data_IF_703888110339
#
_entry.id   IF_703888110339
#
_cell.length_a   1.000
_cell.length_b   1.000
_cell.length_c   1.000
_cell.angle_alpha   90.00
_cell.angle_beta   90.00
_cell.angle_gamma   90.00
#
_symmetry.space_group_name_H-M   'P 1'
#
loop_
_entity.id
_entity.type
_entity.pdbx_description
1 polymer ?
#
# COMPACT_ATOMS: atom_id res chain seq x y z
N UNK A 1 3.92 -3.19 -19.81
CA UNK A 1 4.50 -4.57 -18.71
C UNK A 1 2.96 -5.16 -18.14
N UNK A 2 2.98 -6.20 -18.24
CA UNK A 2 1.58 -6.92 -17.80
C UNK A 2 1.91 -7.36 -16.14
N UNK A 3 1.60 -7.06 -15.23
CA UNK A 3 1.67 -7.60 -13.27
C UNK A 3 1.09 -9.16 -12.94
N UNK A 4 1.91 -9.52 -12.82
CA UNK A 4 0.87 -11.32 -12.17
C UNK A 4 0.49 -9.93 -10.75
N UNK A 5 -0.96 -10.63 -10.34
CA UNK A 5 -1.65 -9.86 -9.11
C UNK A 5 -2.10 -11.25 -8.21
N UNK A 6 -1.56 -11.36 -7.64
CA UNK A 6 -2.45 -12.11 -6.37
C UNK A 6 -3.76 -11.04 -5.65
N UNK A 7 -4.78 -11.78 -5.48
CA UNK A 7 -6.32 -10.98 -5.06
C UNK A 7 -6.40 -12.14 -3.62
N UNK A 8 -6.69 -11.11 -2.58
CA UNK A 8 -7.18 -11.63 -1.46
C UNK A 8 -8.94 -11.74 -0.99
N UNK A 9 -9.33 -12.87 -1.22
CA UNK A 9 -10.46 -13.27 -0.40
C UNK A 9 -11.57 -12.27 -1.10
N UNK A 10 -12.21 -12.84 -2.27
CA UNK A 10 -13.45 -12.33 -2.76
C UNK A 10 -13.51 -11.26 -3.09
N UNK A 11 -12.54 -10.37 -2.84
CA UNK A 11 -12.42 -8.93 -3.24
C UNK A 11 -12.61 -8.49 -5.09
N UNK A 12 -13.08 -7.71 -5.52
CA UNK A 12 -13.19 -7.25 -6.55
C UNK A 12 -12.29 -5.82 -7.43
N UNK A 13 -11.74 -5.46 -6.39
CA UNK A 13 -10.37 -4.09 -6.42
C UNK A 13 -9.49 -4.51 -5.91
N UNK A 14 -8.08 -3.97 -6.19
CA UNK A 14 -6.89 -4.19 -6.62
C UNK A 14 -6.60 -3.31 -4.86
N UNK A 15 -5.91 -4.15 -4.02
CA UNK A 15 -5.35 -3.65 -3.09
C UNK A 15 -3.87 -2.96 -3.10
N UNK A 16 -3.30 -2.32 -2.97
CA UNK A 16 -2.27 -1.19 -2.86
C UNK A 16 -1.24 -2.60 -2.13
N UNK A 17 -1.09 -2.92 -1.50
CA UNK A 17 0.16 -4.15 -0.86
C UNK A 17 0.11 -5.39 -2.34
N UNK A 18 -0.88 -6.02 -3.12
CA UNK A 18 -0.34 -6.19 -3.75
C UNK A 18 -0.29 -6.08 -5.46
N UNK A 19 -0.02 -4.61 -5.43
CA UNK A 19 0.14 -4.30 -6.68
C UNK A 19 2.14 -3.57 -5.84
N UNK A 20 2.37 -3.03 -4.65
CA UNK A 20 3.80 -3.15 -4.29
C UNK A 20 4.55 -4.53 -3.88
N UNK A 21 3.82 -5.50 -3.74
CA UNK A 21 3.90 -6.69 -3.98
C UNK A 21 4.90 -7.43 -5.67
N UNK A 22 4.17 -7.19 -6.45
CA UNK A 22 4.62 -7.21 -7.54
C UNK A 22 5.19 -6.12 -8.44
N UNK A 23 5.26 -4.70 -8.24
CA UNK A 23 6.44 -4.03 -8.62
C UNK A 23 7.65 -4.78 -7.50
N UNK A 24 7.71 -4.86 -6.33
CA UNK A 24 8.96 -5.60 -5.95
C UNK A 24 9.52 -6.70 -5.89
N UNK A 25 8.37 -7.57 -7.07
CA UNK A 25 9.12 -8.89 -7.87
C UNK A 25 9.57 -8.39 -8.87
N UNK A 26 9.05 -7.42 -9.67
CA UNK A 26 9.83 -7.15 -11.08
C UNK A 26 11.07 -6.29 -10.89
N UNK A 27 10.48 -5.17 -9.91
CA UNK A 27 12.34 -4.26 -9.45
C UNK A 27 12.54 -4.39 -8.25
N UNK A 28 13.30 -5.53 -7.85
CA UNK A 28 14.07 -5.91 -6.52
C UNK A 28 14.77 -4.98 -5.92
N UNK A 29 15.33 -4.14 -6.81
CA UNK A 29 16.93 -3.00 -6.51
C UNK A 29 15.70 -1.64 -6.63
N UNK A 30 14.99 -1.70 -6.50
CA UNK A 30 13.90 -0.22 -6.46
C UNK A 30 15.17 0.39 -5.47
N UNK A 31 14.98 1.75 -5.14
CA UNK A 31 15.50 2.63 -4.57
C UNK A 31 14.44 3.57 -3.96
N UNK A 32 13.68 3.85 -4.31
CA UNK A 32 12.76 4.46 -3.99
C UNK A 32 10.97 4.50 -5.34
N UNK A 33 9.54 4.81 -4.21
CA UNK A 33 8.28 4.18 -4.81
C UNK A 33 7.88 5.76 -4.45
N UNK A 34 6.76 6.26 -5.52
CA UNK A 34 5.81 7.28 -5.02
C UNK A 34 4.58 6.80 -6.19
N UNK A 35 3.62 5.55 -5.11
CA UNK A 35 2.66 5.09 -5.78
C UNK A 35 0.93 6.34 -5.44
N UNK A 36 0.24 6.65 -6.38
CA UNK A 36 -0.87 7.58 -6.16
C UNK A 36 -1.76 6.75 -6.69
N UNK A 37 -3.18 6.75 -5.99
CA UNK A 37 -4.38 5.73 -6.59
C UNK A 37 -5.15 7.43 -6.75
N UNK A 38 -5.87 7.41 -7.70
CA UNK A 38 -6.85 8.17 -8.32
C UNK A 38 -8.21 7.99 -7.93
N UNK A 39 -8.19 6.41 -8.43
CA UNK A 39 -9.53 5.65 -8.27
C UNK A 39 -9.33 4.39 -7.93
N UNK A 40 -10.46 3.66 -7.12
CA UNK A 40 -10.19 2.13 -7.32
C UNK A 40 -9.66 1.11 -8.58
N UNK A 41 -9.02 0.28 -8.68
CA UNK A 41 -8.65 -0.18 -9.76
C UNK A 41 -9.42 -2.03 -9.65
N UNK A 42 -10.04 -2.37 -10.61
CA UNK A 42 -11.00 -3.08 -10.90
C UNK A 42 -10.24 -4.41 -11.83
N UNK A 43 -10.29 -5.50 -11.52
CA UNK A 43 -9.22 -6.43 -12.51
C UNK A 43 -7.57 -6.21 -12.44
N UNK A 44 -6.61 -7.08 -13.47
CA UNK A 44 -5.70 -7.01 -14.10
C UNK A 44 -5.29 -5.52 -14.18
N UNK A 45 -3.94 -5.58 -14.08
CA UNK A 45 -3.16 -4.10 -14.32
C UNK A 45 -2.06 -4.47 -14.95
N UNK A 46 -1.65 -3.29 -16.38
CA UNK A 46 -0.66 -3.32 -17.09
C UNK A 46 -0.19 -2.31 -16.55
N UNK A 47 1.01 -2.06 -16.68
CA UNK A 47 1.94 -0.79 -16.61
C UNK A 47 2.44 -0.52 -17.92
N UNK A 48 2.11 0.94 -17.84
CA UNK A 48 2.58 1.34 -19.52
C UNK A 48 3.38 2.64 -18.86
N UNK A 49 4.70 3.43 -19.63
CA UNK A 49 5.54 4.56 -19.45
C UNK A 49 4.57 5.86 -19.80
N UNK A 50 4.58 6.63 -18.53
CA UNK A 50 3.58 7.85 -18.64
C UNK A 50 3.79 8.46 -20.14
N UNK A 51 4.73 8.26 -20.41
CA UNK A 51 5.07 8.84 -22.13
C UNK A 51 3.98 8.28 -23.38
N UNK A 52 3.84 7.28 -23.08
CA UNK A 52 3.24 6.61 -24.21
C UNK A 52 1.50 6.26 -23.59
N UNK A 53 1.01 6.78 -22.37
CA UNK A 53 -0.43 6.82 -21.90
C UNK A 53 -0.75 7.77 -22.53
N UNK A 54 -2.52 7.30 -22.59
CA UNK A 54 -3.31 8.75 -23.39
C UNK A 54 -4.77 8.21 -22.42
N UNK A 55 -5.08 9.80 -21.99
CA UNK A 55 -6.39 9.77 -21.25
C UNK A 55 -5.86 9.37 -19.43
N UNK A 56 -7.00 9.39 -19.09
CA UNK A 56 -6.88 9.26 -17.51
C UNK A 56 -6.55 7.91 -17.02
N UNK A 57 -5.40 7.78 -16.10
CA UNK A 57 -5.07 6.78 -15.26
C UNK A 57 -5.54 6.93 -14.00
N UNK A 58 -6.23 5.25 -13.25
CA UNK A 58 -6.46 4.98 -11.90
C UNK A 58 -5.46 5.14 -10.91
N UNK A 59 -4.51 4.61 -11.62
CA UNK A 59 -3.04 4.70 -10.78
C UNK A 59 -1.92 5.41 -11.21
N UNK A 60 -1.05 6.25 -10.72
CA UNK A 60 0.35 7.08 -11.09
C UNK A 60 1.86 6.19 -10.45
N UNK A 61 2.62 5.58 -10.75
CA UNK A 61 3.69 5.37 -9.97
C UNK A 61 5.13 5.85 -10.43
N UNK A 62 5.72 6.35 -9.88
CA UNK A 62 7.17 6.38 -9.70
C UNK A 62 7.88 5.89 -9.27
N UNK A 63 9.10 5.41 -9.53
CA UNK A 63 9.40 4.63 -9.31
C UNK A 63 11.46 5.19 -9.86
N UNK A 64 12.15 5.01 -8.78
CA UNK A 64 13.30 5.32 -8.76
C UNK A 64 14.26 3.82 -8.78
N UNK A 65 15.01 3.90 -10.10
CA UNK A 65 15.91 2.87 -10.81
C UNK A 65 17.44 3.05 -11.18
N UNK A 66 18.08 2.75 -10.50
CA UNK A 66 19.43 3.44 -10.65
C UNK A 66 19.90 4.96 -10.96
N UNK A 67 19.17 5.43 -9.67
CA UNK A 67 19.40 6.80 -9.80
C UNK A 67 18.42 7.80 -10.60
N UNK A 68 17.60 7.15 -11.46
CA UNK A 68 16.38 7.35 -12.41
C UNK A 68 15.07 7.55 -11.98
N UNK A 69 14.06 8.19 -12.20
CA UNK A 69 12.67 8.12 -12.05
C UNK A 69 12.42 8.22 -13.14
N UNK A 70 11.32 6.55 -13.06
CA UNK A 70 10.51 6.06 -14.29
C UNK A 70 9.46 6.21 -14.10
N UNK A 71 8.22 7.18 -14.91
CA UNK A 71 7.13 7.48 -14.54
C UNK A 71 6.14 6.14 -15.17
N UNK A 72 4.77 5.88 -14.46
CA UNK A 72 3.98 4.83 -15.34
C UNK A 72 3.03 4.86 -14.68
N UNK A 73 2.14 4.85 -15.64
CA UNK A 73 0.12 4.63 -15.27
C UNK A 73 0.15 3.35 -15.41
N UNK A 74 -0.97 3.18 -14.85
CA UNK A 74 -1.71 2.17 -14.67
C UNK A 74 -2.88 2.04 -15.70
N UNK A 75 -3.46 0.82 -16.89
CA UNK A 75 -3.87 0.39 -17.38
C UNK A 75 -4.90 -0.72 -16.76
N UNK A 76 -6.22 -0.62 -16.42
CA UNK A 76 -6.88 -1.78 -16.08
C UNK A 76 -7.01 -2.51 -17.18
N UNK A 77 -6.74 -3.94 -16.82
CA UNK A 77 -7.39 -5.16 -18.08
C UNK A 77 -8.45 -5.86 -17.26
N UNK A 78 -9.26 -6.76 -18.21
CA UNK A 78 -10.47 -7.45 -17.55
C UNK A 78 -9.51 -8.57 -16.96
N UNK A 79 -10.55 -9.04 -16.19
CA UNK A 79 -9.66 -9.97 -14.87
C UNK A 79 -9.39 -11.31 -15.55
N UNK A 80 -8.54 -12.11 -15.62
CA UNK A 80 -7.82 -13.38 -15.50
C UNK A 80 -7.08 -13.88 -14.78
N UNK A 81 -8.10 -14.89 -14.17
CA UNK A 81 -7.38 -16.33 -13.46
C UNK A 81 -7.02 -15.62 -12.04
N UNK A 82 -7.65 -16.30 -10.99
CA UNK A 82 -7.37 -15.98 -9.26
C UNK A 82 -6.45 -17.09 -9.66
N UNK A 83 -5.24 -16.44 -8.29
CA UNK A 83 -4.71 -17.34 -7.00
C UNK A 83 -5.71 -16.41 -5.86
N UNK A 84 -6.64 -17.15 -5.24
CA UNK A 84 -7.49 -16.47 -4.13
C UNK A 84 -6.30 -16.82 -2.85
N UNK A 85 -5.74 -15.44 -2.66
CA UNK A 85 -4.48 -15.46 -1.47
C UNK A 85 -5.36 -14.83 -0.01
N UNK A 86 -5.32 -15.86 0.79
CA UNK A 86 -5.83 -15.66 2.16
C UNK A 86 -5.30 -14.77 2.91
N UNK A 87 -5.55 -13.54 3.66
CA UNK A 87 -4.72 -12.98 4.46
C UNK A 87 -5.69 -12.98 6.05
N UNK A 88 -5.15 -13.30 6.74
CA UNK A 88 -5.63 -13.01 7.74
C UNK A 88 -5.44 -12.03 8.85
N UNK A 89 -5.94 -10.55 8.47
CA UNK A 89 -5.77 -9.37 8.62
C UNK A 89 -6.08 -9.03 10.58
N UNK A 90 -6.85 -10.16 10.70
CA UNK A 90 -6.79 -9.89 12.27
C UNK A 90 -5.83 -10.93 13.36
N UNK A 91 -5.12 -11.84 12.81
CA UNK A 91 -3.54 -12.37 13.25
C UNK A 91 -2.87 -11.04 13.55
N UNK A 92 -2.24 -10.54 12.55
CA UNK A 92 -1.58 -9.44 12.24
C UNK A 92 -2.06 -8.58 13.34
N UNK A 93 -3.13 -7.78 13.40
CA UNK A 93 -3.56 -6.68 14.25
C UNK A 93 -3.05 -7.53 15.65
N UNK A 94 -3.76 -9.18 15.90
CA UNK A 94 -3.28 -9.53 17.05
C UNK A 94 -1.82 -9.59 17.94
N UNK A 95 -1.15 -9.47 17.38
CA UNK A 95 0.58 -9.31 17.33
C UNK A 95 0.96 -8.07 17.08
N UNK A 96 0.35 -7.45 16.78
CA UNK A 96 0.56 -6.08 16.56
C UNK A 96 0.92 -5.46 18.68
N UNK A 97 1.50 -4.27 18.88
CA UNK A 97 2.07 -3.47 20.16
C UNK A 97 1.07 -2.60 19.92
N UNK A 98 0.21 -1.55 21.00
CA UNK A 98 -0.40 -0.52 20.81
C UNK A 98 0.34 0.72 21.63
N UNK A 99 0.28 1.75 20.89
CA UNK A 99 0.32 2.67 21.85
C UNK A 99 -0.50 4.02 21.26
N UNK A 100 -0.28 5.02 22.23
CA UNK A 100 -1.67 6.40 21.63
C UNK A 100 -1.65 6.35 20.14
N UNK A 101 -0.34 6.59 19.21
CA UNK A 101 -0.56 6.95 18.16
C UNK A 101 0.35 5.84 16.37
N UNK A 102 0.34 5.46 17.55
CA UNK A 102 1.06 3.71 16.46
C UNK A 102 1.16 2.20 16.77
N UNK A 103 1.12 1.70 15.98
CA UNK A 103 1.25 0.48 16.21
C UNK A 103 2.62 -0.04 15.48
N UNK A 104 3.37 -1.06 16.28
CA UNK A 104 4.40 -1.77 16.35
C UNK A 104 4.43 -3.34 16.10
N UNK A 105 4.80 -3.91 15.32
CA UNK A 105 4.70 -5.15 14.92
C UNK A 105 6.43 -6.02 14.72
N UNK A 106 7.05 -7.22 14.92
CA UNK A 106 7.94 -7.79 15.28
C UNK A 106 7.52 -8.79 13.68
N UNK A 107 7.79 -8.33 12.32
CA UNK A 107 7.97 -9.96 11.19
C UNK A 107 8.00 -10.92 11.70
N UNK A 108 7.32 -12.21 10.86
CA UNK A 108 7.33 -13.38 10.78
C UNK A 108 8.18 -13.98 10.03
N UNK A 109 8.85 -14.59 9.77
CA UNK A 109 9.47 -15.44 8.40
C UNK A 109 8.83 -15.53 7.42
N UNK A 110 7.81 -15.30 7.26
CA UNK A 110 6.64 -15.70 6.34
C UNK A 110 5.84 -14.31 6.41
N UNK A 111 5.85 -13.38 6.61
CA UNK A 111 5.09 -12.38 6.70
C UNK A 111 5.66 -11.69 5.49
N UNK A 112 4.46 -11.02 4.29
CA UNK A 112 4.47 -9.90 3.12
C UNK A 112 4.72 -8.35 4.11
N UNK A 113 6.05 -8.30 3.84
CA UNK A 113 5.93 -6.53 4.39
C UNK A 113 4.78 -5.47 4.12
N UNK A 114 3.98 -5.26 2.70
CA UNK A 114 3.14 -5.06 2.47
C UNK A 114 2.15 -4.89 3.47
N UNK A 115 1.48 -6.64 2.85
CA UNK A 115 0.61 -6.63 4.09
C UNK A 115 0.70 -6.09 5.81
N UNK A 116 1.95 -6.14 6.07
CA UNK A 116 1.81 -5.49 7.72
C UNK A 116 1.73 -4.26 7.54
N UNK A 117 2.72 -3.31 6.56
CA UNK A 117 1.98 -1.78 6.64
C UNK A 117 0.57 -1.73 6.38
N UNK A 118 0.31 -2.38 5.61
CA UNK A 118 -1.70 -2.04 5.36
C UNK A 118 -2.43 -1.93 6.16
N UNK A 119 -1.83 -3.17 6.84
CA UNK A 119 -3.13 -3.94 7.99
C UNK A 119 -3.11 -3.03 8.73
N UNK A 120 -1.42 -3.20 9.57
CA UNK A 120 -1.21 -2.15 10.85
C UNK A 120 -2.18 -0.31 10.61
N UNK A 121 -1.68 0.05 9.41
CA UNK A 121 -2.17 1.39 8.74
C UNK A 121 -4.01 1.37 9.25
N UNK A 122 -4.73 0.30 8.29
CA UNK A 122 -5.81 0.12 8.88
C UNK A 122 -6.14 -0.18 9.97
N UNK A 123 -5.79 -0.67 10.93
CA UNK A 123 -6.13 -0.99 12.55
C UNK A 123 -6.01 0.47 13.08
N UNK A 124 -4.77 1.34 12.83
CA UNK A 124 -4.40 2.27 13.19
C UNK A 124 -5.59 3.30 13.20
N UNK A 125 -5.67 3.60 11.72
CA UNK A 125 -7.04 4.46 11.72
C UNK A 125 -8.62 4.60 12.19
N UNK A 126 -8.84 3.17 12.13
CA UNK A 126 -10.11 2.69 12.56
C UNK A 126 -10.08 2.64 14.11
N UNK A 127 -8.91 2.56 15.11
CA UNK A 127 -8.92 2.75 16.43
C UNK A 127 -8.60 4.45 16.18
N UNK A 128 -7.95 5.32 15.73
CA UNK A 128 -8.50 6.85 16.17
C UNK A 128 -9.35 7.30 15.30
N UNK A 129 -9.90 6.69 14.79
CA UNK A 129 -11.53 7.68 14.08
C UNK A 129 -12.47 6.49 14.62
N UNK A 130 -12.52 5.76 15.38
CA UNK A 130 -13.66 4.89 15.58
C UNK A 130 -15.13 5.28 15.20
N UNK A 131 -15.44 6.81 14.86
CA UNK A 131 -16.92 7.50 14.69
C UNK A 131 -16.93 7.39 13.32
N UNK A 132 -16.18 7.60 12.57
CA UNK A 132 -16.37 7.66 10.77
C UNK A 132 -17.54 6.68 10.03
N UNK A 133 -18.32 7.09 9.51
CA UNK A 133 -18.93 6.70 8.65
C UNK A 133 -18.34 6.52 7.05
N UNK A 134 -18.11 5.38 6.13
CA UNK A 134 -16.98 5.66 5.38
C UNK A 134 -16.01 4.02 5.48
N UNK A 135 -15.78 4.04 4.52
CA UNK A 135 -14.18 2.80 4.37
C UNK A 135 -12.65 3.67 4.35
N UNK A 136 -11.60 3.46 4.72
CA UNK A 136 -10.76 3.87 4.70
C UNK A 136 -9.95 3.03 3.45
N UNK A 137 -9.27 4.57 2.56
CA UNK A 137 -8.80 3.65 1.01
C UNK A 137 -7.57 4.43 0.96
N UNK A 138 -6.77 3.63 0.74
CA UNK A 138 -5.08 3.95 0.23
C UNK A 138 -5.24 4.95 -1.09
N UNK A 139 -4.31 5.61 -0.88
CA UNK A 139 -4.24 7.10 -2.06
C UNK A 139 -2.86 7.13 -2.14
N UNK A 140 -1.80 7.04 -1.28
CA UNK A 140 -0.90 7.58 -1.70
C UNK A 140 0.19 6.09 -0.92
N UNK A 141 1.01 6.05 -1.60
CA UNK A 141 2.58 5.30 -0.51
C UNK A 141 3.73 5.97 -1.45
N UNK A 142 4.74 6.08 -0.37
CA UNK A 142 5.57 6.84 -0.62
C UNK A 142 7.00 6.12 0.61
N UNK A 143 7.71 5.62 -0.15
CA UNK A 143 9.16 4.46 0.62
C UNK A 143 10.37 5.00 -0.24
N UNK A 144 11.34 4.73 0.70
CA UNK A 144 12.54 4.25 0.09
C UNK A 144 12.94 3.04 0.98
N UNK A 145 14.23 2.50 -0.14
CA UNK A 145 14.46 1.16 -0.27
C UNK A 145 16.13 1.11 -0.21
N UNK A 146 16.48 -0.20 0.21
CA UNK A 146 15.80 -1.17 0.43
C UNK A 146 15.15 -1.15 1.68
N UNK A 147 14.13 -1.84 2.53
CA UNK A 147 13.93 -1.89 3.75
C UNK A 147 14.47 -2.67 4.11
N UNK A 148 14.71 -2.39 5.48
CA UNK A 148 15.59 -3.43 6.49
C UNK A 148 14.75 -4.99 6.93
N UNK A 149 15.04 -6.57 6.57
CA UNK A 149 14.23 -7.20 7.07
C UNK A 149 14.33 -7.33 8.01
N UNK A 150 13.29 -8.19 8.39
CA UNK A 150 13.24 -9.03 10.06
C UNK A 150 13.40 -7.67 11.60
N UNK A 151 12.87 -6.37 11.03
CA UNK A 151 12.97 -5.51 11.97
C UNK A 151 11.41 -5.14 12.32
N UNK A 152 11.51 -4.72 13.99
CA UNK A 152 10.40 -4.28 14.06
C UNK A 152 9.57 -2.97 13.10
N UNK A 153 8.41 -3.27 12.87
CA UNK A 153 7.77 -2.42 12.15
C UNK A 153 6.86 -1.53 13.16
N UNK A 154 6.87 -0.54 12.51
CA UNK A 154 6.17 0.52 13.15
C UNK A 154 5.01 1.66 12.21
N UNK A 155 4.17 1.54 12.15
CA UNK A 155 3.23 2.51 11.62
C UNK A 155 2.84 3.55 12.54
N UNK A 156 2.93 4.78 12.51
CA UNK A 156 2.62 5.77 13.40
C UNK A 156 1.52 7.03 12.69
N UNK A 157 0.55 7.53 13.57
CA UNK A 157 0.33 8.85 12.59
C UNK A 157 1.28 9.60 13.02
N UNK A 158 0.98 10.45 11.42
CA UNK A 158 2.29 11.69 11.51
C UNK A 158 0.94 13.31 11.47
N UNK A 159 0.53 13.06 10.43
CA UNK A 159 -0.75 14.01 10.24
C UNK A 159 -2.25 13.57 9.94
N UNK A 160 -2.88 14.36 10.49
CA UNK A 160 -4.51 14.50 10.13
C UNK A 160 -4.93 15.92 9.26
N UNK A 161 -4.78 15.97 7.79
CA UNK A 161 -5.15 16.98 6.64
C UNK A 161 -6.34 17.12 6.54
N UNK A 162 -6.80 17.96 7.50
CA UNK A 162 -8.10 18.47 6.96
C UNK A 162 -9.35 17.36 7.79
N UNK A 163 -10.13 17.30 6.64
CA UNK A 163 -11.45 16.54 5.91
C UNK A 163 -11.50 15.38 5.33
N UNK A 164 -10.98 14.32 6.16
CA UNK A 164 -10.66 12.84 5.49
C UNK A 164 -9.19 12.14 5.40
N UNK A 165 -7.98 13.26 5.08
CA UNK A 165 -7.07 12.12 4.87
C UNK A 165 -5.94 12.37 5.82
N UNK A 166 -5.79 10.85 6.29
CA UNK A 166 -4.03 10.52 7.08
C UNK A 166 -3.30 9.73 6.50
N UNK A 167 -1.90 10.85 6.80
CA UNK A 167 -0.73 10.48 6.84
C UNK A 167 -0.04 9.27 7.44
N UNK A 168 0.61 8.73 7.87
CA UNK A 168 1.14 7.69 8.70
C UNK A 168 2.50 7.34 7.50
N UNK A 169 3.54 7.69 9.05
CA UNK A 169 4.82 7.57 8.91
C UNK A 169 5.18 5.89 8.74
N UNK A 170 5.62 5.30 8.14
CA UNK A 170 6.31 3.73 8.08
C UNK A 170 7.80 3.93 8.95
N UNK A 171 7.94 3.12 9.84
CA UNK A 171 9.69 3.21 10.16
C UNK A 171 9.71 1.81 10.95
N UNK A 172 10.88 0.92 10.44
CA UNK A 172 11.83 0.01 10.75
C UNK A 172 13.37 0.36 11.87
N UNK A 173 13.15 -0.61 13.17
CA UNK A 173 14.38 -0.09 13.93
C UNK A 173 13.87 2.05 14.20
N UNK A 174 13.29 2.27 14.49
CA UNK A 174 13.09 4.04 14.46
C UNK A 174 13.47 4.94 13.41
N UNK A 175 13.73 4.17 11.97
CA UNK A 175 14.17 5.35 11.01
C UNK A 175 12.83 4.82 10.41
N UNK A 176 12.61 6.24 9.45
CA UNK A 176 11.49 6.51 9.06
C UNK A 176 11.98 6.09 7.08
N UNK A 177 10.79 4.80 6.52
CA UNK A 177 11.52 4.37 5.81
C UNK A 177 10.35 4.73 4.37
N UNK A 178 8.98 5.37 5.13
CA UNK A 178 8.21 5.76 4.04
C UNK A 178 7.33 6.71 4.72
N UNK A 179 5.77 6.21 3.83
CA UNK A 179 4.81 7.43 4.22
C UNK A 179 3.37 6.83 4.08
N UNK A 180 2.13 6.40 4.02
CA UNK A 180 1.05 6.23 3.91
C UNK A 180 0.09 6.59 4.53
N UNK A 181 -0.96 6.94 3.02
CA UNK A 181 -1.75 7.84 3.03
C UNK A 181 -2.91 7.49 2.37
N UNK A 182 -4.33 7.31 3.51
CA UNK A 182 -5.45 6.76 3.62
C UNK A 182 -6.45 8.13 3.29
N UNK A 183 -7.30 7.87 2.68
CA UNK A 183 -8.77 8.79 2.39
C UNK A 183 -9.56 7.84 2.57
N UNK A 184 -10.68 8.69 3.70
CA UNK A 184 -11.77 8.26 4.04
C UNK A 184 -13.02 8.67 2.76
N UNK A 185 -13.31 7.14 1.84
CA UNK A 185 -14.39 7.11 1.19
C UNK A 185 -15.70 6.78 1.97
N UNK A 186 -16.47 8.14 1.54
CA UNK A 186 -17.73 7.82 2.33
C UNK A 186 -18.79 7.11 2.05
N UNK A 187 -19.68 5.78 2.41
CA UNK A 187 -20.75 5.15 1.35
C UNK A 187 -21.76 6.08 1.51
N UNK A 188 -21.68 5.94 -0.27
CA UNK A 188 -23.28 6.46 -0.71
C UNK A 188 -24.18 6.49 -0.71
#
# INVERSE_FOLDING_TARGET
MRLSLGFVDGRHHLRGADLLTALHTVWPDMQAIDIRFHHPIEGDVELVKASDYVGDSPCTIIVKLNGENVKFKVRPLPRQNFEALTLDEAAIVARATHSENALTIEPADHDNFYDLVFTLQKALVNTAFPAVNGKWMLTRYLAEYPHPANQPMTVSLHRNLGTRLVCSNVSTDKQAIGQIFFSLMESA
#
